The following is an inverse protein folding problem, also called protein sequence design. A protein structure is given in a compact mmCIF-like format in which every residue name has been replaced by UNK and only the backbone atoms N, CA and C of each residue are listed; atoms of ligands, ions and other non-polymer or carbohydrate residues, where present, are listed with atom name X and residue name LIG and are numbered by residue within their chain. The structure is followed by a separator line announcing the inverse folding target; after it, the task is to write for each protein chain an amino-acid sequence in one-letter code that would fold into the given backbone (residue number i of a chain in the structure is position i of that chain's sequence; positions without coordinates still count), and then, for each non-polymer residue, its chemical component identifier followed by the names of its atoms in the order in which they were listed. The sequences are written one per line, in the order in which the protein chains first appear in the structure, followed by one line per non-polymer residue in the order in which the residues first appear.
data_IF_351073660813
#
_entry.id   IF_351073660813
#
_cell.length_a   1.000
_cell.length_b   1.000
_cell.length_c   1.000
_cell.angle_alpha   90.00
_cell.angle_beta   90.00
_cell.angle_gamma   90.00
#
_symmetry.space_group_name_H-M   'P 1'
#
loop_
_entity.id
_entity.type
_entity.pdbx_description
1 polymer ?
#
# COMPACT_ATOMS: atom_id res chain seq x y z
N UNK A 1 -26.41 7.69 -0.88
CA UNK A 1 -25.99 8.62 0.27
C UNK A 1 -25.87 8.34 1.83
N UNK A 2 -24.66 8.66 2.57
CA UNK A 2 -24.25 8.40 3.15
C UNK A 2 -24.83 9.46 4.65
N UNK A 3 -25.21 9.51 5.96
CA UNK A 3 -25.49 10.61 6.77
C UNK A 3 -24.43 10.73 7.47
N UNK A 4 -23.69 10.29 7.65
CA UNK A 4 -22.42 10.67 8.27
C UNK A 4 -20.89 9.78 7.73
N UNK A 5 -20.82 10.72 6.40
CA UNK A 5 -19.48 10.36 5.41
C UNK A 5 -18.10 10.93 6.33
N UNK A 6 -18.27 11.94 6.91
CA UNK A 6 -16.95 12.50 7.34
C UNK A 6 -15.81 11.61 8.50
N UNK A 7 -14.80 12.03 8.04
CA UNK A 7 -13.48 10.97 7.83
C UNK A 7 -12.30 11.80 8.52
N UNK A 8 -11.06 11.55 9.18
CA UNK A 8 -10.22 12.28 9.85
C UNK A 8 -8.91 11.77 9.65
N UNK A 9 -7.94 12.25 8.68
CA UNK A 9 -7.26 11.45 8.45
C UNK A 9 -5.89 12.05 9.55
N UNK A 10 -5.05 11.15 9.86
CA UNK A 10 -3.84 11.21 11.18
C UNK A 10 -2.66 10.65 10.25
N UNK A 11 -1.73 11.85 10.27
CA UNK A 11 -0.44 11.75 9.68
C UNK A 11 0.19 10.31 10.94
N UNK A 12 0.94 9.38 10.36
CA UNK A 12 1.43 8.17 11.08
C UNK A 12 3.13 8.25 10.07
N UNK A 13 3.95 8.53 8.97
CA UNK A 13 4.69 8.37 8.18
C UNK A 13 5.12 9.73 7.33
N UNK A 14 6.29 9.99 7.38
CA UNK A 14 6.10 11.49 6.17
C UNK A 14 7.53 10.75 5.49
N UNK A 15 7.85 10.78 3.61
CA UNK A 15 8.67 10.64 3.01
C UNK A 15 8.55 11.84 1.64
N UNK A 16 9.81 12.41 1.37
CA UNK A 16 9.96 13.29 0.46
C UNK A 16 9.13 12.67 -0.84
N UNK A 17 8.37 13.48 -1.46
CA UNK A 17 7.87 13.37 -2.78
C UNK A 17 8.78 13.43 -4.12
N UNK A 18 9.19 12.07 -4.56
CA UNK A 18 10.47 11.67 -5.61
C UNK A 18 9.79 12.63 -7.17
N UNK A 19 7.84 12.56 -7.32
CA UNK A 19 7.84 12.83 -8.50
C UNK A 19 7.87 14.82 -8.53
N UNK A 20 7.46 15.06 -7.85
CA UNK A 20 7.59 16.25 -7.37
C UNK A 20 8.48 17.01 -7.34
N UNK A 21 9.52 16.78 -5.83
CA UNK A 21 10.97 17.14 -5.96
C UNK A 21 11.00 18.93 -4.90
N UNK A 22 12.10 18.80 -4.69
CA UNK A 22 12.35 19.98 -3.58
C UNK A 22 11.68 20.36 -2.82
N UNK A 23 10.87 20.46 -1.69
CA UNK A 23 10.48 20.41 -0.13
C UNK A 23 8.99 19.71 -0.02
N UNK A 24 9.04 19.27 -1.10
CA UNK A 24 7.99 18.91 -1.15
C UNK A 24 7.14 17.21 -0.88
N UNK A 25 6.26 16.62 -0.28
CA UNK A 25 6.52 15.66 1.07
C UNK A 25 5.21 15.00 0.47
N UNK A 26 5.18 13.53 0.92
CA UNK A 26 4.04 12.50 0.82
C UNK A 26 3.91 12.12 2.11
N UNK A 27 2.26 12.43 2.58
CA UNK A 27 1.87 11.61 4.14
C UNK A 27 1.27 10.85 4.31
N UNK A 28 1.62 9.42 5.16
CA UNK A 28 0.98 8.21 5.18
C UNK A 28 0.00 8.78 6.37
N UNK A 29 -1.31 8.56 6.00
CA UNK A 29 -2.22 7.94 6.95
C UNK A 29 -2.72 7.58 7.38
N UNK A 30 -3.44 7.07 8.74
CA UNK A 30 -4.05 6.45 9.16
C UNK A 30 -5.86 7.03 9.11
N UNK A 31 -6.51 6.10 8.90
CA UNK A 31 -8.41 6.83 8.76
C UNK A 31 -8.75 6.91 10.28
N UNK A 32 -9.74 7.28 10.26
CA UNK A 32 -10.48 7.86 11.57
C UNK A 32 -11.54 8.06 11.83
N UNK A 33 -12.81 8.01 12.56
CA UNK A 33 -14.43 8.34 12.22
C UNK A 33 -14.24 10.30 12.88
N UNK A 34 -15.22 10.36 12.99
CA UNK A 34 -15.19 12.15 13.45
C UNK A 34 -15.07 11.80 15.36
N UNK A 35 -15.37 11.28 16.13
CA UNK A 35 -15.32 10.66 16.90
C UNK A 35 -14.03 10.27 17.75
N UNK A 36 -12.91 10.31 16.70
CA UNK A 36 -11.47 9.99 17.19
C UNK A 36 -11.86 8.12 17.32
N UNK A 37 -11.96 7.72 16.94
CA UNK A 37 -12.04 6.33 16.81
C UNK A 37 -11.95 5.98 15.34
N UNK A 38 -10.94 4.48 15.92
CA UNK A 38 -10.26 3.96 13.80
C UNK A 38 -11.28 3.80 13.31
N UNK A 39 -11.19 4.00 12.15
CA UNK A 39 -12.41 3.73 11.10
C UNK A 39 -12.27 1.87 11.30
N UNK A 40 -13.34 1.85 10.63
CA UNK A 40 -13.72 -0.10 10.40
C UNK A 40 -12.79 -0.30 9.52
N UNK A 41 -12.27 -0.11 8.45
CA UNK A 41 -11.16 -0.64 7.69
C UNK A 41 -9.52 0.34 8.07
N UNK A 42 -9.29 0.44 9.45
CA UNK A 42 -7.63 0.94 9.88
C UNK A 42 -6.95 0.11 10.26
N UNK A 43 -6.51 -1.25 9.75
CA UNK A 43 -5.92 -1.92 10.12
C UNK A 43 -4.69 -2.04 11.03
N UNK A 44 -3.77 -0.56 10.79
CA UNK A 44 -2.95 0.26 11.59
C UNK A 44 -3.06 0.23 13.18
N UNK A 45 -4.27 0.76 13.75
CA UNK A 45 -4.67 0.76 14.89
C UNK A 45 -4.83 -0.04 15.78
N UNK A 46 -4.77 -1.91 15.27
CA UNK A 46 -4.66 -2.62 16.17
C UNK A 46 -3.12 -3.22 16.05
N UNK A 47 -2.22 -3.36 14.67
CA UNK A 47 -0.88 -3.44 14.92
C UNK A 47 -0.26 -2.46 15.95
N UNK A 48 -0.43 -1.57 15.73
CA UNK A 48 0.33 -0.45 16.85
C UNK A 48 0.26 -0.72 18.72
N UNK A 49 -1.08 -1.18 18.78
CA UNK A 49 -0.72 -2.03 20.50
C UNK A 49 -0.17 -3.54 20.22
N UNK A 50 -0.01 -4.04 19.03
CA UNK A 50 0.53 -5.38 19.34
C UNK A 50 2.53 -4.74 19.18
N UNK A 51 2.34 -4.22 18.41
CA UNK A 51 3.75 -3.47 18.30
C UNK A 51 4.72 -3.08 19.65
N UNK A 52 3.54 -2.29 20.28
CA UNK A 52 4.28 -1.52 21.09
C UNK A 52 4.37 -2.44 22.78
N UNK A 53 3.18 -3.77 22.64
CA UNK A 53 3.55 -4.56 23.39
C UNK A 53 4.89 -5.89 23.43
N UNK A 54 5.26 -5.98 21.90
CA UNK A 54 6.19 -6.79 21.89
C UNK A 54 7.57 -5.85 21.36
N UNK A 55 7.73 -4.58 21.75
CA UNK A 55 8.79 -3.99 21.64
C UNK A 55 10.25 -3.71 21.95
N UNK A 56 10.25 -4.68 23.19
CA UNK A 56 11.69 -5.70 23.34
C UNK A 56 12.39 -6.33 22.66
N UNK A 57 11.37 -7.31 21.79
CA UNK A 57 11.59 -7.84 20.50
C UNK A 57 12.74 -7.89 19.57
N UNK A 58 12.66 -6.69 19.25
CA UNK A 58 13.16 -6.20 17.84
C UNK A 58 12.70 -6.65 16.99
N UNK A 59 11.44 -6.72 16.48
CA UNK A 59 11.28 -7.68 15.44
C UNK A 59 10.90 -7.26 13.84
N UNK A 60 12.16 -7.62 13.16
CA UNK A 60 12.08 -7.29 11.70
C UNK A 60 11.48 -7.83 10.79
N UNK A 61 10.94 -7.66 9.53
CA UNK A 61 10.18 -7.93 8.35
C UNK A 61 10.85 -7.61 6.91
N UNK A 62 10.47 -8.53 6.32
CA UNK A 62 10.50 -8.96 5.02
C UNK A 62 9.25 -8.86 3.92
N UNK A 63 9.05 -8.26 3.10
CA UNK A 63 7.66 -8.64 1.93
C UNK A 63 8.61 -8.53 0.55
N UNK A 64 8.08 -9.54 0.21
CA UNK A 64 8.40 -9.55 -1.47
C UNK A 64 7.19 -9.24 -2.12
N UNK A 65 6.70 -8.55 -2.35
CA UNK A 65 5.35 -7.47 -3.30
C UNK A 65 5.78 -8.25 -4.66
N UNK A 66 4.96 -9.01 -5.30
CA UNK A 66 4.91 -9.02 -6.66
C UNK A 66 3.94 -8.40 -7.33
N UNK A 67 4.02 -7.85 -8.59
CA UNK A 67 3.11 -7.10 -9.32
C UNK A 67 2.44 -7.82 -10.76
N UNK A 68 1.65 -7.32 -11.18
CA UNK A 68 1.74 -7.58 -12.83
C UNK A 68 0.94 -6.47 -13.68
N UNK A 69 2.26 -5.89 -14.40
CA UNK A 69 1.34 -4.74 -15.34
C UNK A 69 0.49 -4.73 -16.32
N UNK A 70 -0.57 -4.09 -16.63
CA UNK A 70 -1.48 -4.46 -17.16
C UNK A 70 -1.64 -3.41 -18.73
N UNK A 71 -2.12 -3.84 -19.49
CA UNK A 71 -2.67 -2.53 -20.77
C UNK A 71 -3.78 -3.17 -21.02
N UNK A 72 -4.85 -1.94 -21.44
CA UNK A 72 -5.72 -2.59 -22.70
C UNK A 72 -6.86 -3.61 -21.92
N UNK A 73 -6.75 -4.66 -20.66
CA UNK A 73 -7.55 -5.48 -20.13
C UNK A 73 -6.99 -6.60 -20.39
N UNK A 74 -5.64 -6.36 -20.56
CA UNK A 74 -4.67 -7.37 -20.62
C UNK A 74 -3.38 -7.48 -19.75
N UNK A 75 -2.59 -8.55 -19.56
CA UNK A 75 -0.65 -8.44 -18.97
C UNK A 75 -0.27 -7.73 -20.03
N UNK A 76 0.53 -6.39 -19.81
CA UNK A 76 1.93 -5.59 -20.72
C UNK A 76 2.49 -7.29 -21.54
N UNK A 77 2.33 -7.31 -22.15
CA UNK A 77 2.90 -8.20 -23.32
C UNK A 77 2.42 -9.30 -24.02
N UNK A 78 1.20 -9.44 -23.30
CA UNK A 78 0.49 -10.58 -24.22
C UNK A 78 -0.44 -9.96 -25.10
N UNK A 79 -0.39 -11.56 -26.25
CA UNK A 79 -1.13 -10.76 -27.30
C UNK A 79 -2.71 -10.58 -26.99
N UNK A 80 -2.96 -9.91 -28.15
CA UNK A 80 -4.48 -10.27 -28.20
C UNK A 80 -5.12 -10.78 -28.40
N UNK A 81 -5.88 -11.50 -27.37
CA UNK A 81 -6.98 -12.31 -27.83
C UNK A 81 -5.84 -13.93 -27.32
N UNK A 82 -4.80 -14.11 -26.47
CA UNK A 82 -4.09 -14.94 -26.33
C UNK A 82 -3.06 -15.09 -25.54
N UNK A 83 -2.10 -16.27 -24.77
CA UNK A 83 -1.23 -16.09 -24.17
C UNK A 83 0.20 -16.27 -24.65
N UNK A 84 0.99 -15.72 -24.30
CA UNK A 84 2.47 -15.68 -24.52
C UNK A 84 3.13 -17.47 -24.64
N UNK A 85 4.30 -17.52 -25.08
CA UNK A 85 4.85 -18.29 -24.73
C UNK A 85 5.33 -19.18 -23.66
N UNK A 86 5.38 -20.42 -23.06
CA UNK A 86 5.23 -21.29 -21.84
C UNK A 86 6.22 -20.66 -20.71
N UNK A 87 5.97 -20.37 -19.35
CA UNK A 87 7.25 -19.56 -18.66
C UNK A 87 7.98 -20.31 -18.91
N UNK A 88 9.12 -19.72 -18.55
CA UNK A 88 10.88 -20.04 -18.29
C UNK A 88 11.86 -18.70 -18.66
N UNK A 89 11.79 -17.66 -19.40
CA UNK A 89 12.33 -16.83 -19.63
C UNK A 89 12.14 -15.52 -19.23
N UNK A 90 11.10 -15.45 -18.22
CA UNK A 90 10.48 -14.24 -18.06
C UNK A 90 11.35 -13.98 -16.71
N UNK A 91 11.29 -14.91 -16.32
CA UNK A 91 12.07 -14.24 -14.66
C UNK A 91 13.58 -14.18 -14.63
N UNK A 92 13.74 -12.95 -14.36
CA UNK A 92 15.38 -12.16 -14.94
C UNK A 92 15.56 -12.42 -15.97
N UNK A 93 14.70 -12.31 -16.96
CA UNK A 93 14.86 -11.94 -18.41
C UNK A 93 15.06 -10.53 -18.35
N UNK A 94 15.94 -10.39 -19.60
CA UNK A 94 16.30 -8.82 -20.27
C UNK A 94 16.31 -8.52 -21.44
#
# INVERSE_FOLDING_TARGET
PGDNSDCVLKPVAVFPDPIRGGDDILVMCEVFLVDDTPHATNTRAPLREVAEKYADQDMWFGIEQEYTFFKDGRPLGFPVGGYPEPQGFYYCGV
#
